data_IF_103504615134
#
_entry.id   IF_103504615134
#
_cell.length_a   1.000
_cell.length_b   1.000
_cell.length_c   1.000
_cell.angle_alpha   90.00
_cell.angle_beta   90.00
_cell.angle_gamma   90.00
#
_symmetry.space_group_name_H-M   'P 1'
#
loop_
_entity.id
_entity.type
_entity.pdbx_description
1 polymer ?
#
# COMPACT_ATOMS: atom_id res chain seq x y z
N UNK A 1 15.26 52.25 -12.74
CA UNK A 1 15.17 50.93 -12.16
C UNK A 1 14.85 50.22 -11.00
N UNK A 2 13.43 49.57 -11.46
CA UNK A 2 13.12 48.74 -10.71
C UNK A 2 14.46 47.86 -9.68
N UNK A 3 14.09 48.14 -8.43
CA UNK A 3 15.00 47.14 -7.67
C UNK A 3 14.38 46.41 -6.25
N UNK A 4 12.91 47.04 -6.05
CA UNK A 4 11.98 46.28 -5.17
C UNK A 4 10.83 45.48 -5.56
N UNK A 5 11.10 43.83 -5.28
CA UNK A 5 10.02 43.11 -5.48
C UNK A 5 8.91 43.54 -4.44
N UNK A 6 8.70 43.58 -3.30
CA UNK A 6 7.82 43.93 -2.19
C UNK A 6 6.75 45.49 -3.16
N UNK A 7 7.03 45.83 -3.75
CA UNK A 7 6.40 46.79 -4.00
C UNK A 7 5.85 46.47 -5.82
N UNK A 8 5.45 45.80 -5.70
CA UNK A 8 5.03 45.13 -7.66
C UNK A 8 3.77 44.64 -7.52
N UNK A 9 2.47 44.93 -8.09
CA UNK A 9 1.33 44.74 -8.44
C UNK A 9 1.70 43.13 -8.99
N UNK A 10 0.56 42.60 -8.44
CA UNK A 10 0.73 40.93 -9.66
C UNK A 10 0.77 41.46 -11.11
N UNK A 11 -0.11 42.12 -11.45
CA UNK A 11 0.17 42.93 -13.65
C UNK A 11 1.52 42.58 -13.50
N UNK A 12 2.00 43.78 -12.55
CA UNK A 12 3.64 44.06 -13.27
C UNK A 12 4.29 43.07 -12.70
N UNK A 13 4.50 41.92 -11.94
CA UNK A 13 5.22 40.90 -11.78
C UNK A 13 4.96 39.65 -12.93
N UNK A 14 3.81 39.85 -13.30
CA UNK A 14 3.50 39.00 -14.86
C UNK A 14 3.72 39.49 -16.10
N UNK A 15 3.80 40.80 -16.17
CA UNK A 15 4.68 42.10 -17.52
C UNK A 15 6.11 41.56 -17.18
N UNK A 16 6.68 41.18 -16.20
CA UNK A 16 7.87 40.74 -16.01
C UNK A 16 8.16 39.52 -16.37
N UNK A 17 7.23 38.61 -16.40
CA UNK A 17 7.39 37.39 -16.53
C UNK A 17 7.44 37.60 -18.01
N UNK A 18 6.10 37.54 -18.71
CA UNK A 18 6.63 38.20 -20.19
C UNK A 18 7.52 38.77 -20.92
N UNK A 19 7.69 39.69 -20.01
CA UNK A 19 9.25 40.13 -20.73
C UNK A 19 10.62 39.47 -20.58
N UNK A 20 10.87 38.44 -19.85
CA UNK A 20 11.73 37.38 -19.48
C UNK A 20 11.62 36.40 -20.02
N UNK A 21 9.97 35.50 -20.46
CA UNK A 21 10.43 34.91 -21.02
C UNK A 21 9.47 34.90 -22.75
N UNK A 22 9.47 36.00 -23.10
CA UNK A 22 8.63 36.21 -24.25
C UNK A 22 7.06 35.89 -23.83
N UNK A 23 6.39 36.61 -24.95
CA UNK A 23 4.95 37.09 -25.07
C UNK A 23 4.57 35.60 -25.51
N UNK A 24 5.14 34.65 -26.91
CA UNK A 24 4.71 33.57 -26.95
C UNK A 24 4.60 32.26 -25.87
N UNK A 25 5.58 32.13 -25.14
CA UNK A 25 6.56 31.21 -24.47
C UNK A 25 5.24 31.55 -22.85
N UNK A 26 5.22 32.88 -22.58
CA UNK A 26 4.49 32.78 -21.47
C UNK A 26 2.60 32.58 -21.50
N UNK A 27 2.05 33.06 -22.65
CA UNK A 27 0.65 32.36 -23.24
C UNK A 27 0.67 31.22 -22.92
N UNK A 28 1.41 30.22 -22.91
CA UNK A 28 1.54 29.20 -23.05
C UNK A 28 1.73 28.36 -21.40
N UNK A 29 1.91 29.10 -20.44
CA UNK A 29 2.29 28.88 -19.06
C UNK A 29 1.07 29.48 -18.40
N UNK A 30 -0.14 30.82 -18.36
CA UNK A 30 -0.58 31.18 -17.94
C UNK A 30 -2.08 30.73 -18.88
N UNK A 31 -3.03 29.85 -17.64
CA UNK A 31 -3.75 29.29 -18.65
C UNK A 31 -5.65 30.58 -18.40
N UNK A 32 -6.12 30.67 -19.57
CA UNK A 32 -7.53 31.46 -19.44
C UNK A 32 -7.66 32.61 -19.58
N UNK A 33 -6.61 33.10 -19.77
CA UNK A 33 -6.15 34.91 -19.99
C UNK A 33 -7.44 35.73 -21.22
N UNK A 34 -7.97 35.98 -20.45
CA UNK A 34 -8.89 36.95 -21.96
C UNK A 34 -8.28 37.87 -22.53
N UNK A 35 -8.66 38.49 -23.80
CA UNK A 35 -8.21 39.51 -24.56
C UNK A 35 -7.77 40.57 -23.90
N UNK A 36 -8.60 41.02 -22.97
CA UNK A 36 -8.60 42.46 -21.85
C UNK A 36 -7.19 42.41 -20.95
N UNK A 37 -7.31 41.25 -20.30
CA UNK A 37 -6.18 40.83 -19.50
C UNK A 37 -4.52 40.70 -20.28
N UNK A 38 -4.84 40.31 -21.38
CA UNK A 38 -3.96 40.30 -22.90
C UNK A 38 -3.45 41.24 -22.59
N UNK A 39 -4.20 42.59 -23.22
CA UNK A 39 -3.83 43.84 -23.37
C UNK A 39 -3.60 44.53 -22.26
N UNK A 40 -3.67 44.40 -20.75
CA UNK A 40 -3.63 45.17 -19.74
C UNK A 40 -2.14 44.41 -19.49
N UNK A 41 -1.58 43.45 -19.45
CA UNK A 41 -0.21 42.64 -19.59
C UNK A 41 0.63 43.62 -20.54
N UNK A 42 0.20 43.34 -21.46
CA UNK A 42 0.87 44.18 -22.28
C UNK A 42 1.28 45.90 -22.36
N UNK A 43 0.09 46.70 -21.89
CA UNK A 43 0.23 47.71 -21.57
C UNK A 43 1.89 48.10 -20.27
N UNK A 44 1.29 47.46 -19.46
CA UNK A 44 1.93 46.94 -18.08
C UNK A 44 3.66 46.79 -18.41
N UNK A 45 3.92 45.52 -19.10
CA UNK A 45 5.71 45.66 -20.08
C UNK A 45 6.04 46.38 -20.51
N UNK A 46 5.48 47.63 -20.77
CA UNK A 46 6.29 49.21 -21.07
C UNK A 46 6.90 49.61 -19.76
N UNK A 47 6.02 49.49 -18.89
CA UNK A 47 6.30 49.99 -17.47
C UNK A 47 7.55 49.43 -17.00
N UNK A 48 7.67 48.09 -17.52
CA UNK A 48 8.74 47.27 -16.78
C UNK A 48 10.30 47.33 -17.18
N UNK A 49 10.57 47.85 -18.30
CA UNK A 49 11.52 47.59 -19.44
C UNK A 49 12.79 47.88 -18.35
N UNK A 50 13.07 48.74 -17.42
CA UNK A 50 14.10 48.70 -16.96
C UNK A 50 14.34 48.15 -15.01
N UNK A 51 14.31 46.91 -15.22
CA UNK A 51 14.27 46.07 -13.95
C UNK A 51 15.11 45.01 -13.83
N UNK A 52 16.20 45.39 -12.26
CA UNK A 52 17.18 44.52 -11.96
C UNK A 52 16.92 42.95 -12.05
N UNK A 53 18.27 42.43 -12.40
CA UNK A 53 18.36 40.98 -12.55
C UNK A 53 17.93 40.09 -10.79
N UNK A 54 18.31 40.60 -10.01
CA UNK A 54 17.53 40.15 -8.80
C UNK A 54 15.88 40.24 -8.71
N UNK A 55 15.31 40.77 -9.12
CA UNK A 55 13.88 41.14 -9.16
C UNK A 55 13.15 40.31 -10.07
N UNK A 56 14.01 40.46 -11.34
CA UNK A 56 13.50 38.93 -12.42
C UNK A 56 13.49 37.95 -12.19
N UNK A 57 14.81 37.69 -11.32
CA UNK A 57 14.88 36.00 -10.84
C UNK A 57 14.24 35.73 -9.96
N UNK A 58 13.63 36.15 -8.50
CA UNK A 58 12.47 36.24 -7.81
C UNK A 58 10.94 36.12 -8.25
N UNK A 59 10.70 37.23 -9.37
CA UNK A 59 9.77 36.87 -10.08
C UNK A 59 9.65 35.47 -10.87
N UNK A 60 10.50 35.26 -11.51
CA UNK A 60 10.69 33.73 -12.13
C UNK A 60 10.52 32.75 -11.00
N UNK A 61 11.31 32.46 -9.59
CA UNK A 61 11.10 31.70 -8.45
C UNK A 61 9.82 31.49 -8.13
N UNK A 62 8.81 32.63 -8.10
CA UNK A 62 7.47 32.77 -7.74
C UNK A 62 6.95 32.07 -8.84
N UNK A 63 6.73 32.48 -10.15
CA UNK A 63 5.76 31.56 -10.45
C UNK A 63 6.35 30.39 -11.15
N UNK A 64 7.22 30.03 -11.26
CA UNK A 64 7.97 28.49 -11.09
C UNK A 64 7.17 27.53 -10.19
N UNK A 65 7.47 28.01 -8.77
CA UNK A 65 6.89 27.64 -7.51
C UNK A 65 5.27 27.83 -8.35
N UNK A 66 4.57 28.75 -8.41
CA UNK A 66 2.90 28.21 -8.35
C UNK A 66 2.58 27.28 -9.63
N UNK A 67 3.71 27.33 -10.79
CA UNK A 67 3.20 26.54 -11.91
C UNK A 67 3.54 25.06 -11.79
N UNK A 68 4.58 24.84 -10.41
CA UNK A 68 4.45 23.44 -10.21
C UNK A 68 4.18 23.10 -9.05
N UNK A 69 3.60 23.82 -8.25
CA UNK A 69 2.55 23.51 -7.37
C UNK A 69 1.40 23.07 -8.13
N UNK A 70 0.48 23.69 -9.24
CA UNK A 70 -0.80 23.64 -10.12
C UNK A 70 -0.12 21.79 -10.64
N UNK A 71 0.75 21.93 -11.37
CA UNK A 71 1.31 20.36 -11.94
C UNK A 71 1.24 19.30 -10.72
N UNK A 72 0.96 19.84 -9.85
CA UNK A 72 1.06 18.86 -9.07
C UNK A 72 -0.35 18.20 -8.33
N UNK A 73 -1.32 19.42 -8.26
CA UNK A 73 -2.81 19.75 -8.47
C UNK A 73 -3.92 19.22 -9.33
N UNK A 74 -3.46 19.25 -10.90
CA UNK A 74 -4.16 18.86 -12.37
C UNK A 74 -4.01 17.11 -12.30
N UNK A 75 -2.70 16.43 -11.68
CA UNK A 75 -2.64 14.87 -11.71
C UNK A 75 -3.72 14.34 -10.58
N UNK A 76 -4.67 14.25 -11.11
CA UNK A 76 -5.85 12.90 -10.30
C UNK A 76 -5.31 12.78 -8.41
N UNK A 77 -6.57 13.38 -8.09
CA UNK A 77 -7.40 12.93 -6.66
C UNK A 77 -6.54 13.92 -4.91
N UNK A 78 -7.69 14.37 -4.68
CA UNK A 78 -8.00 15.61 -3.61
C UNK A 78 -7.05 15.44 -2.29
N UNK A 79 -5.55 14.85 -2.52
CA UNK A 79 -5.22 14.99 -1.29
C UNK A 79 -3.15 15.76 -1.13
N UNK A 80 -2.86 16.52 -0.73
CA UNK A 80 -1.55 17.17 -0.99
C UNK A 80 -0.33 16.32 -1.15
N UNK A 81 0.26 15.40 -1.74
CA UNK A 81 0.72 14.28 -2.14
C UNK A 81 1.81 14.56 -1.08
N UNK A 82 2.49 14.06 -0.28
CA UNK A 82 3.41 14.18 0.13
C UNK A 82 4.43 13.10 -1.21
N UNK A 83 5.76 14.10 -0.89
CA UNK A 83 6.03 13.54 -2.13
C UNK A 83 6.99 12.24 -2.39
N UNK A 84 6.90 11.44 -0.71
CA UNK A 84 7.76 10.50 -0.57
C UNK A 84 6.96 9.40 0.29
N UNK A 85 5.40 9.51 -0.35
CA UNK A 85 4.64 8.89 0.30
C UNK A 85 5.23 7.35 -0.24
N UNK A 86 5.52 6.76 -1.19
CA UNK A 86 6.02 6.09 -1.56
C UNK A 86 6.60 4.63 -1.04
N UNK A 87 7.42 5.40 -0.20
CA UNK A 87 8.88 5.10 0.55
C UNK A 87 8.36 3.82 0.85
N UNK A 88 7.10 4.09 1.68
CA UNK A 88 5.86 3.63 2.42
C UNK A 88 6.32 2.03 2.27
N UNK A 89 5.81 2.00 1.06
CA UNK A 89 5.26 0.89 0.30
C UNK A 89 6.60 -0.14 -0.43
N UNK A 90 7.87 0.34 0.14
CA UNK A 90 8.83 -0.33 -0.26
C UNK A 90 9.62 -1.44 0.52
N UNK A 91 10.19 -2.30 0.54
CA UNK A 91 10.69 -3.30 1.55
C UNK A 91 12.25 -2.54 1.92
N UNK A 92 12.34 -3.14 3.06
CA UNK A 92 13.93 -3.31 3.27
C UNK A 92 15.26 -3.57 2.42
N UNK A 93 15.02 -4.09 1.41
CA UNK A 93 16.24 -4.55 0.39
C UNK A 93 16.05 -3.46 -0.67
N UNK A 94 14.77 -2.58 -1.10
CA UNK A 94 14.46 -2.13 -1.79
C UNK A 94 15.03 -0.83 -1.95
N UNK A 95 14.07 -0.16 -0.40
CA UNK A 95 14.94 1.05 0.40
C UNK A 95 16.37 0.88 0.03
N UNK A 96 17.29 0.09 0.34
CA UNK A 96 18.94 -0.06 0.58
C UNK A 96 19.24 -0.07 -0.71
N UNK A 97 18.70 -0.86 -1.77
CA UNK A 97 19.04 -0.71 -3.19
C UNK A 97 18.46 0.76 -4.14
N UNK A 98 17.92 1.41 -2.96
CA UNK A 98 17.41 3.11 -3.87
C UNK A 98 18.53 3.72 -3.54
N UNK A 99 18.72 3.65 -2.40
CA UNK A 99 19.79 4.23 -1.75
C UNK A 99 21.19 4.67 -2.35
N UNK A 100 21.28 3.04 -2.37
CA UNK A 100 22.81 2.92 -2.90
C UNK A 100 23.69 3.07 -3.65
N UNK A 101 22.68 3.30 -4.42
CA UNK A 101 23.20 5.01 -5.57
C UNK A 101 23.28 6.47 -5.72
N UNK A 102 22.81 6.64 -4.56
CA UNK A 102 22.66 8.13 -4.13
C UNK A 102 23.51 9.23 -3.79
N UNK A 103 23.93 10.14 -3.65
CA UNK A 103 24.51 10.63 -2.86
C UNK A 103 23.99 10.80 -1.57
N UNK A 104 25.07 11.41 -0.22
CA UNK A 104 25.05 11.48 0.44
C UNK A 104 24.04 12.09 1.42
N UNK A 105 23.71 13.14 0.85
CA UNK A 105 22.64 14.08 0.78
C UNK A 105 21.06 13.80 0.23
N UNK A 106 21.24 13.24 -0.54
CA UNK A 106 20.04 12.58 -1.29
C UNK A 106 19.61 11.47 -0.26
N UNK A 107 20.50 10.21 0.39
CA UNK A 107 20.51 9.27 1.53
C UNK A 107 19.76 10.21 2.79
N UNK A 108 20.27 11.48 3.04
CA UNK A 108 19.84 12.21 4.10
C UNK A 108 18.41 12.61 4.17
N UNK A 109 17.76 13.02 2.79
CA UNK A 109 16.54 13.50 2.76
C UNK A 109 15.72 11.98 2.76
N UNK A 110 15.77 11.03 2.08
CA UNK A 110 15.34 9.78 2.30
C UNK A 110 14.60 9.19 3.67
N UNK A 111 16.50 9.35 4.44
CA UNK A 111 16.08 9.22 5.72
C UNK A 111 15.59 9.87 6.67
N UNK A 112 15.15 10.79 6.51
CA UNK A 112 14.61 12.02 6.99
C UNK A 112 13.12 11.79 7.09
N UNK A 113 12.86 11.45 5.98
CA UNK A 113 11.40 11.21 5.46
C UNK A 113 10.51 9.64 6.19
N UNK A 114 11.64 8.80 6.13
CA UNK A 114 11.07 7.15 6.82
C UNK A 114 11.48 7.46 8.09
N UNK A 115 10.76 6.76 8.56
CA UNK A 115 10.27 6.67 10.61
C UNK A 115 10.94 5.00 10.71
N UNK A 116 10.97 4.93 12.57
CA UNK A 116 11.22 3.64 13.15
C UNK A 116 12.57 3.07 12.71
N UNK A 117 12.04 1.40 12.60
CA UNK A 117 12.79 0.67 12.71
C UNK A 117 13.32 0.45 11.04
N UNK A 118 12.90 0.89 9.87
CA UNK A 118 12.73 1.16 8.50
C UNK A 118 14.29 2.16 8.31
N UNK A 119 14.48 3.15 9.00
CA UNK A 119 15.34 4.05 8.98
C UNK A 119 16.44 3.77 9.96
N UNK A 120 16.61 2.80 10.64
CA UNK A 120 17.73 2.49 11.61
C UNK A 120 18.55 1.10 10.88
N UNK A 121 17.33 0.39 10.40
CA UNK A 121 18.27 -0.69 9.58
C UNK A 121 19.12 -0.06 7.98
N UNK A 122 18.43 1.00 7.36
CA UNK A 122 19.34 1.80 6.29
C UNK A 122 20.31 2.22 6.57
N UNK A 123 20.41 2.84 7.58
CA UNK A 123 21.54 3.49 8.24
C UNK A 123 22.25 2.59 8.76
N UNK A 124 21.88 1.04 9.07
CA UNK A 124 22.88 0.56 9.62
C UNK A 124 23.64 -0.41 8.45
N UNK A 125 22.96 -0.24 7.08
CA UNK A 125 24.01 -0.84 6.54
C UNK A 125 24.74 -0.15 5.69
N UNK A 126 24.78 1.40 5.68
CA UNK A 126 25.40 2.43 5.26
C UNK A 126 27.11 2.10 6.16
N UNK A 127 27.89 2.07 5.09
CA UNK A 127 29.41 2.27 5.74
C UNK A 127 29.88 3.81 6.72
N UNK A 128 30.57 3.08 7.71
CA UNK A 128 31.10 4.30 8.40
C UNK A 128 31.53 5.39 8.09
N UNK A 129 31.93 6.05 6.60
CA UNK A 129 32.44 7.00 6.11
C UNK A 129 30.90 7.55 5.79
N UNK A 130 30.42 7.15 4.74
CA UNK A 130 29.03 7.53 4.53
C UNK A 130 27.96 8.03 5.33
N UNK A 131 28.04 6.87 6.64
CA UNK A 131 26.70 7.46 7.58
C UNK A 131 27.27 8.48 8.13
N UNK A 132 28.27 8.76 8.41
CA UNK A 132 29.09 10.04 9.46
C UNK A 132 28.52 11.09 8.24
N UNK A 133 28.71 11.04 6.68
CA UNK A 133 28.15 11.96 6.08
C UNK A 133 26.67 12.74 5.48
N UNK A 134 26.13 11.28 6.13
CA UNK A 134 24.43 11.25 5.80
C UNK A 134 24.17 11.96 6.78
N UNK A 135 24.85 11.21 8.32
CA UNK A 135 23.84 12.10 9.44
C UNK A 135 24.19 13.51 9.41
N UNK A 136 25.37 13.99 9.58
CA UNK A 136 25.62 15.75 8.74
C UNK A 136 24.78 16.15 7.99
N UNK A 137 24.37 15.88 7.47
CA UNK A 137 23.20 16.12 5.93
C UNK A 137 22.17 16.24 6.48
N UNK A 138 21.50 15.73 7.19
CA UNK A 138 20.39 15.23 7.84
C UNK A 138 20.30 16.79 8.63
N UNK A 139 21.56 16.96 9.79
CA UNK A 139 21.28 18.38 10.42
C UNK A 139 21.12 19.45 9.90
N UNK A 140 21.62 19.93 8.34
CA UNK A 140 21.72 20.66 7.53
C UNK A 140 20.64 21.08 6.47
N UNK A 141 19.69 19.76 6.58
CA UNK A 141 18.65 20.02 4.84
C UNK A 141 17.78 21.03 5.07
N UNK A 142 17.84 22.24 6.07
CA UNK A 142 17.03 23.47 6.35
C UNK A 142 17.37 24.34 4.88
N UNK A 143 18.95 23.89 4.21
CA UNK A 143 18.95 25.13 3.58
C UNK A 143 18.76 24.23 2.09
N UNK A 144 17.99 23.15 1.59
CA UNK A 144 17.77 22.58 0.11
C UNK A 144 16.77 23.30 0.24
N UNK A 145 16.19 23.64 -1.28
CA UNK A 145 14.78 24.28 -1.26
C UNK A 145 14.17 23.42 -2.05
N UNK A 146 12.94 23.47 -1.26
CA UNK A 146 11.47 22.65 -1.54
C UNK A 146 11.76 21.70 -3.16
N UNK A 147 11.73 22.55 -4.10
CA UNK A 147 11.70 22.21 -5.16
C UNK A 147 12.85 20.95 -5.61
N UNK A 148 13.73 21.34 -4.66
CA UNK A 148 14.72 20.57 -5.34
C UNK A 148 14.55 19.16 -4.46
N UNK A 149 13.81 19.56 -3.60
CA UNK A 149 13.43 18.25 -2.16
C UNK A 149 12.32 17.31 -3.48
N UNK A 150 11.40 17.87 -4.05
CA UNK A 150 10.50 17.00 -4.90
C UNK A 150 10.67 16.68 -6.10
N UNK A 151 12.11 17.52 -6.34
CA UNK A 151 12.70 16.88 -7.77
C UNK A 151 13.55 15.26 -7.59
N UNK A 152 14.00 15.00 -6.50
CA UNK A 152 14.41 14.66 -5.51
C UNK A 152 13.87 12.82 -5.12
N UNK A 153 12.69 13.44 -5.29
CA UNK A 153 11.31 12.51 -4.68
C UNK A 153 11.08 12.03 -6.00
N UNK A 154 10.54 13.08 -6.80
CA UNK A 154 10.14 12.57 -8.53
C UNK A 154 11.60 11.50 -9.10
N UNK A 155 12.47 11.91 -9.01
CA UNK A 155 13.60 10.68 -9.05
C UNK A 155 13.70 9.56 -8.43
N UNK A 156 13.61 9.29 -7.61
CA UNK A 156 13.63 8.15 -6.56
C UNK A 156 12.54 7.41 -6.93
N UNK A 157 11.01 8.02 -7.01
CA UNK A 157 9.48 7.47 -7.04
C UNK A 157 9.50 6.38 -8.60
N UNK A 158 9.85 6.94 -9.71
CA UNK A 158 10.56 6.72 -10.56
C UNK A 158 11.61 5.32 -10.86
N UNK A 159 12.40 5.62 -10.31
CA UNK A 159 13.74 4.38 -10.06
C UNK A 159 13.25 3.26 -9.05
N UNK A 160 12.15 3.63 -8.06
CA UNK A 160 12.01 2.78 -7.29
C UNK A 160 10.87 1.75 -8.16
N UNK A 161 9.81 2.39 -9.29
CA UNK A 161 9.25 1.68 -10.16
C UNK A 161 9.82 0.85 -11.04
N UNK A 162 11.54 0.83 -11.14
CA UNK A 162 12.16 -0.12 -11.86
C UNK A 162 13.23 -1.03 -10.85
N UNK A 163 12.70 -0.62 -9.94
CA UNK A 163 13.54 -1.80 -9.07
C UNK A 163 12.69 -3.08 -8.98
N UNK A 164 13.38 -4.10 -9.08
CA UNK A 164 12.61 -5.52 -9.19
C UNK A 164 11.76 -5.78 -7.98
N UNK A 165 10.91 -5.64 -8.48
CA UNK A 165 9.15 -5.94 -7.12
C UNK A 165 10.33 -7.40 -6.55
N UNK A 166 11.06 -7.47 -5.46
CA UNK A 166 10.80 -8.39 -5.05
C UNK A 166 9.28 -9.37 -4.86
N UNK A 167 8.85 -9.76 -5.91
CA UNK A 167 7.70 -10.63 -5.66
C UNK A 167 8.64 -11.50 -4.24
N UNK A 168 7.60 -11.55 -3.67
CA UNK A 168 7.87 -11.99 -2.33
C UNK A 168 8.50 -13.41 -2.32
N UNK A 169 9.97 -13.23 -2.13
CA UNK A 169 10.81 -15.02 -2.24
C UNK A 169 10.61 -15.46 -1.21
N UNK A 170 8.99 -16.06 -1.25
CA UNK A 170 8.87 -16.94 0.46
C UNK A 170 9.96 -18.24 0.30
N UNK A 171 11.01 -18.09 1.09
CA UNK A 171 11.40 -19.08 1.23
C UNK A 171 11.25 -20.35 1.45
N UNK A 172 9.91 -20.84 1.34
CA UNK A 172 9.08 -21.87 1.69
C UNK A 172 8.81 -21.81 3.29
N UNK A 173 8.15 -22.93 3.93
CA UNK A 173 7.72 -22.66 5.12
C UNK A 173 6.73 -22.80 5.84
N UNK A 174 6.29 -23.02 7.05
CA UNK A 174 4.85 -23.68 7.48
C UNK A 174 3.45 -22.91 6.84
N UNK A 175 4.07 -21.61 6.43
CA UNK A 175 2.65 -21.37 5.85
C UNK A 175 2.45 -21.63 4.58
N UNK A 176 3.13 -21.14 3.80
CA UNK A 176 3.36 -21.70 2.11
C UNK A 176 2.78 -23.20 1.99
N UNK A 177 3.63 -24.21 2.59
CA UNK A 177 2.89 -24.93 3.34
C UNK A 177 1.38 -25.37 3.75
N UNK A 178 1.53 -24.85 4.77
CA UNK A 178 -0.76 -25.41 4.94
C UNK A 178 -1.33 -24.44 3.50
N UNK A 179 -0.49 -23.66 2.86
CA UNK A 179 -1.49 -22.71 2.05
C UNK A 179 -2.12 -24.03 0.59
N UNK A 180 -0.93 -24.19 0.51
CA UNK A 180 -0.64 -25.54 -0.75
C UNK A 180 -1.26 -27.12 -0.35
N UNK A 181 -1.58 -27.64 1.08
CA UNK A 181 -2.07 -28.36 1.19
C UNK A 181 -3.45 -28.45 1.77
N UNK A 182 -3.72 -26.90 1.91
CA UNK A 182 -5.51 -26.31 1.36
C UNK A 182 -6.20 -26.86 0.38
N UNK A 183 -5.47 -26.60 -0.89
CA UNK A 183 -5.71 -26.61 -1.99
C UNK A 183 -5.99 -27.94 -2.47
N UNK A 184 -5.14 -29.18 -1.90
CA UNK A 184 -5.01 -30.79 -1.73
C UNK A 184 -7.02 -31.03 -1.83
N UNK A 185 -6.70 -32.40 -1.72
CA UNK A 185 -7.96 -33.29 -1.27
C UNK A 185 -7.63 -33.78 0.24
N UNK A 186 -9.09 -33.50 1.07
CA UNK A 186 -8.50 -33.53 2.28
C UNK A 186 -7.96 -35.15 2.90
N UNK A 187 -7.83 -36.19 2.02
CA UNK A 187 -7.02 -37.25 2.29
C UNK A 187 -5.59 -37.15 2.14
N UNK A 188 -5.65 -36.57 0.72
CA UNK A 188 -4.03 -36.26 0.66
C UNK A 188 -3.12 -35.73 1.65
N UNK A 189 -4.27 -34.51 2.09
CA UNK A 189 -3.52 -33.45 2.98
C UNK A 189 -3.31 -34.12 4.20
N UNK A 190 -4.20 -35.13 4.82
CA UNK A 190 -4.21 -35.97 5.97
C UNK A 190 -3.18 -36.90 6.25
N UNK A 191 -2.83 -37.56 4.98
CA UNK A 191 -1.73 -38.48 4.86
C UNK A 191 -0.65 -37.88 4.96
N UNK A 192 -0.45 -36.62 3.83
CA UNK A 192 0.96 -35.77 4.25
C UNK A 192 1.10 -35.32 5.58
N UNK A 193 0.25 -34.63 6.38
CA UNK A 193 0.32 -34.32 7.94
C UNK A 193 0.25 -35.10 8.62
N UNK A 194 -0.10 -36.57 8.55
CA UNK A 194 0.72 -37.56 9.21
C UNK A 194 2.07 -37.68 9.25
N UNK A 195 2.45 -38.13 7.94
CA UNK A 195 3.96 -37.97 7.55
C UNK A 195 5.09 -37.19 8.17
N UNK A 196 4.60 -35.83 7.20
CA UNK A 196 4.99 -34.70 8.41
C UNK A 196 5.22 -34.68 9.64
N UNK A 197 4.23 -34.99 10.53
CA UNK A 197 4.40 -34.90 12.11
C UNK A 197 5.63 -35.77 12.65
N UNK A 198 5.79 -37.34 11.35
CA UNK A 198 6.66 -38.56 12.03
C UNK A 198 8.19 -37.54 11.30
N UNK A 199 8.20 -36.90 10.35
CA UNK A 199 9.62 -36.57 9.62
C UNK A 199 10.02 -35.31 10.24
N UNK A 200 9.22 -34.27 10.44
CA UNK A 200 9.54 -33.10 10.90
C UNK A 200 8.65 -32.51 12.15
N UNK A 201 8.47 -32.74 13.41
CA UNK A 201 7.65 -31.99 14.15
C UNK A 201 7.86 -30.84 14.27
N UNK A 202 8.61 -30.49 14.04
CA UNK A 202 9.05 -28.91 14.32
C UNK A 202 7.88 -27.86 13.07
N UNK A 203 8.36 -28.25 11.93
CA UNK A 203 7.97 -27.79 10.78
C UNK A 203 5.92 -28.66 10.66
N UNK A 204 5.91 -29.74 10.93
CA UNK A 204 3.98 -29.65 11.34
C UNK A 204 3.75 -28.66 12.53
N UNK A 205 4.09 -28.68 13.46
CA UNK A 205 3.87 -27.70 14.64
C UNK A 205 3.84 -26.38 13.66
N UNK A 206 4.60 -25.77 12.67
CA UNK A 206 4.51 -24.19 11.72
C UNK A 206 3.45 -24.65 11.17
N UNK A 207 3.23 -26.16 10.32
CA UNK A 207 2.00 -25.56 9.55
C UNK A 207 0.60 -26.00 9.94
N UNK A 208 0.94 -26.09 11.07
CA UNK A 208 -0.48 -26.80 11.92
C UNK A 208 -1.05 -24.99 12.61
N UNK A 209 -0.07 -24.07 12.62
CA UNK A 209 -0.52 -22.53 13.41
C UNK A 209 -1.53 -21.75 11.72
N UNK A 210 -1.23 -22.27 10.14
CA UNK A 210 -1.41 -21.70 9.16
C UNK A 210 -2.80 -22.67 8.45
N UNK A 211 -3.08 -23.78 9.16
CA UNK A 211 -3.61 -24.91 8.42
C UNK A 211 -4.86 -24.67 9.00
N UNK A 212 -6.07 -24.13 8.26
CA UNK A 212 -7.65 -24.17 8.33
C UNK A 212 -8.33 -25.13 7.86
N UNK A 213 -8.92 -26.55 8.29
CA UNK A 213 -9.84 -27.86 7.65
C UNK A 213 -10.70 -27.38 8.10
N UNK A 214 -11.85 -27.88 7.26
CA UNK A 214 -13.20 -28.14 7.42
C UNK A 214 -13.96 -28.02 8.86
N UNK A 215 -13.00 -29.40 9.24
CA UNK A 215 -13.51 -29.79 10.77
C UNK A 215 -13.08 -28.65 11.29
N UNK A 216 -11.81 -28.24 11.83
CA UNK A 216 -11.33 -26.79 12.73
C UNK A 216 -12.18 -26.08 12.85
N UNK A 217 -12.79 -25.08 11.86
CA UNK A 217 -14.13 -24.69 11.78
C UNK A 217 -14.73 -24.62 12.62
N UNK A 218 -15.53 -25.82 12.64
CA UNK A 218 -16.51 -25.77 14.00
C UNK A 218 -15.67 -25.82 15.39
N UNK A 219 -14.56 -26.24 15.58
CA UNK A 219 -14.02 -26.36 16.86
C UNK A 219 -13.61 -25.15 17.22
N UNK A 220 -13.07 -24.00 16.54
CA UNK A 220 -12.23 -23.32 16.81
C UNK A 220 -13.31 -21.64 16.53
N UNK A 221 -13.94 -21.93 15.77
CA UNK A 221 -14.65 -20.67 15.45
C UNK A 221 -15.82 -20.12 16.19
N UNK A 222 -15.56 -19.24 16.96
CA UNK A 222 -17.10 -18.39 17.55
C UNK A 222 -18.12 -18.15 17.14
N UNK A 223 -19.20 -18.49 17.50
CA UNK A 223 -20.79 -18.80 16.93
C UNK A 223 -21.19 -17.13 16.07
N UNK A 224 -20.11 -16.01 16.18
CA UNK A 224 -20.48 -14.72 15.29
C UNK A 224 -19.84 -15.10 14.12
N UNK A 225 -18.80 -15.80 14.12
CA UNK A 225 -17.69 -15.83 12.99
C UNK A 225 -18.42 -17.03 12.64
N UNK A 226 -18.46 -18.28 12.64
CA UNK A 226 -19.07 -19.45 12.07
C UNK A 226 -20.40 -18.84 11.24
N UNK A 227 -21.11 -17.95 12.20
CA UNK A 227 -22.83 -17.18 11.07
C UNK A 227 -21.85 -16.42 10.06
N UNK A 228 -21.36 -15.85 9.96
CA UNK A 228 -20.84 -15.11 9.19
C UNK A 228 -19.92 -15.82 7.90
N UNK A 229 -19.45 -16.65 8.26
CA UNK A 229 -18.47 -17.72 7.16
C UNK A 229 -20.20 -18.32 6.99
N UNK A 230 -20.73 -19.11 7.35
CA UNK A 230 -21.89 -20.07 6.73
C UNK A 230 -23.14 -18.78 6.07
N UNK A 231 -22.98 -17.63 6.37
CA UNK A 231 -23.40 -16.53 5.71
C UNK A 231 -23.20 -16.40 4.02
N UNK A 232 -21.77 -16.07 4.07
CA UNK A 232 -20.86 -15.81 2.50
C UNK A 232 -21.12 -17.14 1.90
N UNK A 233 -21.47 -18.58 2.22
CA UNK A 233 -21.58 -19.30 1.13
C UNK A 233 -22.96 -19.91 1.44
N UNK A 234 -23.03 -20.16 -0.42
CA UNK A 234 -24.58 -20.59 -0.80
C UNK A 234 -25.17 -21.54 0.37
N UNK A 235 -26.57 -21.83 0.45
CA UNK A 235 -26.53 -22.15 1.31
C UNK A 235 -26.97 -23.64 0.56
N UNK A 236 -27.15 -23.95 -0.65
CA UNK A 236 -26.80 -25.47 -1.15
C UNK A 236 -25.39 -25.89 -0.62
N UNK A 237 -24.65 -25.44 -0.78
CA UNK A 237 -22.86 -25.46 -0.80
C UNK A 237 -22.65 -26.10 1.02
N UNK A 238 -23.51 -24.82 1.78
CA UNK A 238 -23.75 -25.36 3.17
C UNK A 238 -24.20 -26.47 3.47
N UNK A 239 -25.15 -26.85 2.98
CA UNK A 239 -26.11 -28.15 3.48
C UNK A 239 -25.25 -29.41 3.27
N UNK A 240 -24.96 -29.59 1.64
CA UNK A 240 -23.68 -30.45 0.94
C UNK A 240 -22.79 -30.79 1.76
N UNK A 241 -21.82 -29.94 2.60
CA UNK A 241 -21.06 -29.55 3.08
C UNK A 241 -21.11 -30.32 4.38
N UNK A 242 -21.88 -30.18 4.96
CA UNK A 242 -22.66 -30.57 6.45
C UNK A 242 -22.85 -32.42 5.85
N UNK A 243 -23.26 -32.80 4.62
CA UNK A 243 -23.63 -33.88 4.72
C UNK A 243 -22.42 -35.16 5.44
N UNK A 244 -22.96 -35.83 6.55
CA UNK A 244 -22.17 -36.94 7.56
C UNK A 244 -21.29 -36.35 8.45
N UNK A 245 -21.69 -35.08 8.45
CA UNK A 245 -21.57 -34.61 9.78
C UNK A 245 -22.45 -34.99 11.08
N UNK A 246 -21.51 -34.85 12.16
CA UNK A 246 -23.13 -35.17 13.55
C UNK A 246 -23.88 -34.63 13.47
N UNK A 247 -25.01 -34.90 13.99
CA UNK A 247 -26.31 -33.85 13.86
C UNK A 247 -26.23 -32.63 14.94
N UNK A 248 -25.33 -32.54 16.20
CA UNK A 248 -25.15 -31.74 16.82
C UNK A 248 -24.47 -30.24 15.92
N UNK A 249 -23.32 -30.73 15.07
CA UNK A 249 -22.99 -29.80 14.33
C UNK A 249 -23.92 -28.76 13.26
N UNK A 250 -24.53 -30.17 12.68
CA UNK A 250 -25.82 -29.77 11.70
C UNK A 250 -26.91 -28.35 12.39
N UNK A 251 -27.14 -28.92 13.60
CA UNK A 251 -28.12 -28.23 14.66
C UNK A 251 -27.37 -26.82 15.18
N UNK A 252 -26.01 -26.94 15.35
CA UNK A 252 -25.45 -25.94 15.90
C UNK A 252 -25.42 -24.51 14.16
N UNK A 253 -25.04 -25.05 13.43
CA UNK A 253 -25.39 -24.05 12.26
C UNK A 253 -26.03 -23.67 11.71
N UNK A 254 -27.77 -24.83 11.96
CA UNK A 254 -28.98 -23.88 11.35
C UNK A 254 -29.20 -23.04 12.65
N UNK A 255 -29.01 -23.30 13.96
CA UNK A 255 -29.45 -22.03 15.19
C UNK A 255 -28.86 -20.92 14.76
N UNK A 256 -27.09 -20.78 14.20
CA UNK A 256 -26.76 -19.62 14.14
C UNK A 256 -26.85 -18.84 12.74
N UNK A 257 -27.73 -19.70 11.94
CA UNK A 257 -28.42 -19.20 10.43
C UNK A 257 -29.31 -17.49 10.84
N UNK A 258 -29.28 -17.15 9.77
CA UNK A 258 -31.16 -15.88 10.09
C UNK A 258 -32.07 -16.67 9.71
N UNK A 259 -33.45 -16.36 10.62
CA UNK A 259 -34.74 -17.58 10.55
C UNK A 259 -35.02 -17.37 8.95
N UNK A 260 -34.49 -16.76 8.04
CA UNK A 260 -35.00 -16.88 6.45
C UNK A 260 -34.09 -17.75 6.01
N UNK A 261 -32.45 -17.62 6.52
CA UNK A 261 -32.16 -18.86 5.55
C UNK A 261 -32.51 -20.49 6.59
N UNK A 262 -32.93 -20.52 7.48
CA UNK A 262 -32.90 -21.87 8.42
C UNK A 262 -34.42 -22.21 8.20
N UNK A 263 -35.40 -21.13 7.37
CA UNK A 263 -36.82 -21.57 6.99
C UNK A 263 -36.72 -22.47 5.47
N UNK A 264 -34.99 -21.85 4.52
CA UNK A 264 -34.84 -22.41 3.51
C UNK A 264 -33.88 -23.20 3.23
N UNK A 265 -33.26 -23.88 4.05
CA UNK A 265 -32.61 -24.94 4.41
C UNK A 265 -33.14 -26.48 4.17
N UNK A 266 -32.54 -27.16 3.45
CA UNK A 266 -32.60 -28.59 2.63
C UNK A 266 -31.63 -29.31 3.16
N UNK A 267 -31.77 -30.80 4.04
CA UNK A 267 -30.36 -31.42 4.47
C UNK A 267 -30.43 -31.80 2.95
N UNK A 268 -29.04 -32.44 2.84
CA UNK A 268 -29.12 -33.09 1.66
C UNK A 268 -29.42 -34.63 1.71
N UNK A 269 -30.23 -34.92 1.51
CA UNK A 269 -31.05 -36.59 1.47
C UNK A 269 -30.51 -37.73 1.04
N UNK A 270 -30.33 -38.74 0.87
CA UNK A 270 -29.77 -40.21 0.12
C UNK A 270 -28.43 -40.13 0.00
N UNK A 271 -27.96 -40.75 -0.77
CA UNK A 271 -26.60 -40.93 -1.51
C UNK A 271 -25.55 -39.94 -2.22
N UNK A 272 -24.96 -39.45 -1.72
CA UNK A 272 -24.17 -38.71 -2.53
C UNK A 272 -22.81 -38.67 -2.95
N UNK A 273 -22.37 -39.08 -3.69
CA UNK A 273 -21.21 -38.41 -4.66
C UNK A 273 -20.21 -38.02 -3.40
N UNK A 274 -18.80 -38.58 -2.63
CA UNK A 274 -18.23 -38.21 -1.74
C UNK A 274 -17.57 -36.84 -2.57
N UNK A 275 -16.81 -36.96 -3.80
CA UNK A 275 -16.13 -35.70 -4.56
C UNK A 275 -17.34 -34.33 -3.96
N UNK A 276 -18.72 -34.44 -4.16
CA UNK A 276 -19.47 -33.49 -4.26
C UNK A 276 -19.09 -33.10 -2.89
N UNK A 277 -19.53 -33.28 -2.23
CA UNK A 277 -19.16 -33.17 -0.45
C UNK A 277 -17.90 -32.82 -0.73
N UNK A 278 -16.97 -33.44 -0.56
CA UNK A 278 -14.89 -32.89 -0.17
C UNK A 278 -15.36 -31.21 -1.27
N UNK A 279 -15.91 -30.96 -2.38
CA UNK A 279 -15.99 -29.61 -3.18
C UNK A 279 -16.85 -28.87 -2.60
N UNK A 280 -18.02 -28.92 -1.66
CA UNK A 280 -18.47 -28.11 -0.72
C UNK A 280 -18.01 -27.87 0.16
N UNK A 281 -17.28 -28.65 1.13
CA UNK A 281 -16.13 -28.42 1.84
C UNK A 281 -14.99 -27.52 1.89
N UNK A 282 -14.57 -27.34 0.80
CA UNK A 282 -13.64 -26.90 0.24
C UNK A 282 -14.25 -25.54 -0.14
N UNK A 283 -15.35 -25.66 -0.70
CA UNK A 283 -15.58 -23.80 -0.75
C UNK A 283 -16.18 -23.34 0.66
N UNK A 284 -16.63 -23.85 1.42
CA UNK A 284 -16.52 -23.28 2.87
C UNK A 284 -14.85 -22.50 3.43
N UNK A 285 -13.85 -23.70 3.31
CA UNK A 285 -12.84 -23.23 3.78
C UNK A 285 -12.16 -22.34 3.14
N UNK A 286 -12.48 -22.17 1.73
CA UNK A 286 -12.09 -21.22 0.81
C UNK A 286 -12.78 -19.68 1.72
N UNK A 287 -13.75 -19.83 1.46
CA UNK A 287 -14.39 -18.93 2.33
C UNK A 287 -14.22 -18.45 3.26
N UNK A 288 -13.32 -19.04 4.55
CA UNK A 288 -12.86 -19.00 5.28
C UNK A 288 -11.74 -18.29 5.66
N UNK A 289 -10.79 -18.78 4.58
CA UNK A 289 -9.71 -18.27 4.30
C UNK A 289 -9.54 -16.70 3.45
N UNK A 290 -10.72 -16.53 2.69
CA UNK A 290 -10.98 -15.07 2.56
C UNK A 290 -11.27 -13.94 3.43
N UNK A 291 -12.29 -14.71 4.12
CA UNK A 291 -12.21 -13.78 5.28
C UNK A 291 -10.99 -13.38 6.25
N UNK A 292 -9.92 -14.38 6.30
CA UNK A 292 -9.01 -14.23 7.15
C UNK A 292 -8.13 -13.42 6.15
N UNK A 293 -8.13 -13.32 5.22
CA UNK A 293 -7.20 -12.41 4.40
C UNK A 293 -7.58 -11.04 4.29
N UNK A 294 -9.37 -11.11 4.27
CA UNK A 294 -9.97 -9.57 4.46
C UNK A 294 -10.00 -9.20 5.96
N UNK A 295 -9.30 -9.94 6.99
CA UNK A 295 -9.16 -9.32 8.25
C UNK A 295 -10.15 -9.40 8.85
N UNK A 296 -11.03 -10.23 8.77
CA UNK A 296 -12.02 -10.55 9.74
C UNK A 296 -11.85 -11.39 11.44
N UNK A 297 -10.20 -12.00 11.09
CA UNK A 297 -9.92 -12.82 12.42
C UNK A 297 -8.45 -13.36 11.82
N UNK A 298 -8.14 -13.55 12.50
CA UNK A 298 -6.39 -14.28 12.70
C UNK A 298 -6.59 -15.48 13.44
N UNK A 299 -6.21 -16.39 12.20
CA UNK A 299 -6.18 -17.87 12.49
C UNK A 299 -5.54 -18.51 13.69
N UNK A 300 -4.11 -17.43 13.95
CA UNK A 300 -3.77 -17.58 15.03
C UNK A 300 -4.23 -17.06 16.58
N UNK A 301 -4.75 -16.33 16.77
CA UNK A 301 -5.42 -15.83 18.14
C UNK A 301 -6.39 -16.71 18.14
N UNK A 302 -6.93 -17.29 17.07
CA UNK A 302 -8.32 -18.72 17.04
C UNK A 302 -7.78 -20.32 17.69
N UNK A 303 -6.85 -20.54 17.44
CA UNK A 303 -5.21 -21.56 17.90
C UNK A 303 -5.29 -21.45 19.47
N UNK A 304 -4.72 -20.56 19.42
CA UNK A 304 -3.89 -19.56 20.69
C UNK A 304 -4.50 -18.92 21.58
N UNK A 305 -5.03 -19.84 22.21
CA UNK A 305 -6.19 -19.49 23.89
C UNK A 305 -5.28 -19.02 24.90
N UNK A 306 -3.94 -18.70 24.43
CA UNK A 306 -2.66 -18.39 25.26
C UNK A 306 -1.35 -16.91 24.76
N UNK A 307 -2.21 -15.84 24.18
CA UNK A 307 -1.56 -14.88 24.81
C UNK A 307 -1.90 -14.50 26.33
N UNK A 308 -1.33 -15.38 27.45
CA UNK A 308 -1.10 -14.35 28.41
C UNK A 308 -0.18 -13.33 28.26
N UNK A 309 -0.95 -12.10 28.80
CA UNK A 309 -0.54 -10.78 29.30
C UNK A 309 0.96 -10.42 28.81
#
# INVERSE_FOLDING_TARGET
>A
MISDYNRLSGLQKVAILFSVLGESLALNLVNDLDKTEIRKIRAAMRGVNNVSFMVKKQVMEEFYFSFVSEKFVQEENDEPKRPFDFLNDLTDEQLIALVSSEDSRVVAITLAQLEGEKRTKILNRLDEAQKREVLVSIGNLNDVPLEAVVQIANKLNKKSKQLPKTVSFSRGGGKDLAELLGEMPPEDEAIFMENLEQEDPVLAEQVKKYRITFESIFEIFPDNLLRDLMNAVDLDAVSMALKGMDQSISDKVLGILPKKKQAMFEPVEGAVPKRDVDNARKTVVSAAKQMEKDGAFKLEDLLGGDTVE
#
